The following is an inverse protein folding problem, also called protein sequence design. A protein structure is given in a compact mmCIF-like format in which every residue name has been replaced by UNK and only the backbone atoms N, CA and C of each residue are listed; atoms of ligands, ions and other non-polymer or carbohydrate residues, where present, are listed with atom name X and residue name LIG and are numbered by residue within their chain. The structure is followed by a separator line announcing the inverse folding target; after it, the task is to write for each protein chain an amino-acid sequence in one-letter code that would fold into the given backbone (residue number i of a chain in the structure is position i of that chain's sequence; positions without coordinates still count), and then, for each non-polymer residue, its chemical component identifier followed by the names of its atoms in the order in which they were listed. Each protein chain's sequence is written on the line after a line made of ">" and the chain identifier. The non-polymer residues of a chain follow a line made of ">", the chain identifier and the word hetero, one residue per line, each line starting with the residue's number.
data_IF_989287088963
#
_entry.id   IF_989287088963
#
_cell.length_a   1.000
_cell.length_b   1.000
_cell.length_c   1.000
_cell.angle_alpha   90.00
_cell.angle_beta   90.00
_cell.angle_gamma   90.00
#
_symmetry.space_group_name_H-M   'P 1'
#
loop_
_entity.id
_entity.type
_entity.pdbx_description
1 polymer ?
#
# COMPACT_ATOMS: atom_id res chain seq x y z
N UNK A 1 -31.65 -40.43 31.25
CA UNK A 1 -32.07 -39.62 29.68
C UNK A 1 -32.64 -38.58 30.31
N UNK A 2 -31.85 -37.40 29.93
CA UNK A 2 -32.24 -35.91 30.02
C UNK A 2 -33.57 -35.67 29.33
N UNK A 3 -34.35 -35.00 30.29
CA UNK A 3 -35.84 -34.60 29.38
C UNK A 3 -35.48 -33.54 28.55
N UNK A 4 -36.19 -33.57 27.41
CA UNK A 4 -35.82 -32.51 26.33
C UNK A 4 -35.83 -30.80 27.11
N UNK A 5 -36.65 -30.48 27.83
CA UNK A 5 -35.99 -29.09 28.69
C UNK A 5 -35.09 -28.71 29.10
N UNK A 6 -34.41 -30.14 30.22
CA UNK A 6 -33.44 -29.56 30.62
C UNK A 6 -32.16 -29.42 29.66
N UNK A 7 -32.07 -30.28 28.41
CA UNK A 7 -31.00 -29.91 27.65
C UNK A 7 -31.37 -28.55 27.16
N UNK A 8 -32.65 -28.26 26.69
CA UNK A 8 -32.62 -26.73 26.55
C UNK A 8 -32.40 -25.62 27.07
N UNK A 9 -32.59 -26.26 28.23
CA UNK A 9 -32.30 -25.08 29.19
C UNK A 9 -30.65 -25.03 29.46
N UNK A 10 -30.00 -26.25 29.34
CA UNK A 10 -28.18 -25.91 29.42
C UNK A 10 -27.83 -25.26 27.99
N UNK A 11 -28.54 -25.41 26.84
CA UNK A 11 -27.77 -24.62 25.87
C UNK A 11 -28.14 -23.31 25.88
N UNK A 12 -29.57 -22.86 26.43
CA UNK A 12 -29.70 -21.15 26.66
C UNK A 12 -28.61 -20.53 27.28
N UNK A 13 -28.03 -21.66 29.12
CA UNK A 13 -27.22 -21.48 29.71
C UNK A 13 -26.06 -20.69 29.19
N UNK A 14 -25.68 -21.82 28.46
CA UNK A 14 -24.05 -21.81 27.44
C UNK A 14 -24.19 -20.85 26.78
N UNK A 15 -25.02 -20.04 25.18
CA UNK A 15 -24.91 -18.89 25.22
C UNK A 15 -25.00 -17.78 26.18
N UNK A 16 -25.87 -18.07 27.58
CA UNK A 16 -25.90 -16.24 27.84
C UNK A 16 -24.53 -16.30 29.05
N UNK A 17 -23.66 -17.67 29.05
CA UNK A 17 -22.42 -17.10 29.47
C UNK A 17 -21.20 -16.93 28.42
N UNK A 18 -21.61 -17.52 27.14
CA UNK A 18 -20.81 -17.03 26.33
C UNK A 18 -20.86 -15.70 25.53
N UNK A 19 -22.58 -15.19 25.68
CA UNK A 19 -23.02 -13.46 25.29
C UNK A 19 -22.24 -12.42 26.38
N UNK A 20 -22.09 -13.33 27.86
CA UNK A 20 -21.64 -12.34 29.04
C UNK A 20 -20.35 -12.58 29.15
N UNK A 21 -19.19 -13.37 28.62
CA UNK A 21 -18.20 -13.09 28.23
C UNK A 21 -17.36 -12.40 27.25
N UNK A 22 -18.41 -12.08 25.84
CA UNK A 22 -17.93 -11.23 25.03
C UNK A 22 -18.01 -10.20 25.41
N UNK A 23 -19.53 -9.73 26.45
CA UNK A 23 -19.94 -8.03 26.51
C UNK A 23 -18.60 -7.48 27.21
N UNK A 24 -17.86 -7.90 27.82
CA UNK A 24 -16.56 -6.81 28.13
C UNK A 24 -15.78 -6.66 26.89
N UNK A 25 -15.41 -7.25 25.91
CA UNK A 25 -14.28 -7.84 24.95
C UNK A 25 -15.12 -6.61 23.64
N UNK A 26 -16.12 -6.36 23.86
CA UNK A 26 -16.96 -5.41 22.99
C UNK A 26 -16.67 -3.96 23.55
N UNK A 27 -16.93 -3.69 24.82
CA UNK A 27 -16.93 -2.52 25.42
C UNK A 27 -15.52 -2.54 25.26
N UNK A 28 -14.50 -3.06 25.48
CA UNK A 28 -12.88 -2.22 25.28
C UNK A 28 -12.96 -1.87 23.70
N UNK A 29 -12.85 -2.80 23.10
CA UNK A 29 -13.01 -2.84 21.46
C UNK A 29 -13.39 -1.42 21.37
N UNK A 30 -14.42 -1.05 21.50
CA UNK A 30 -15.27 0.29 21.18
C UNK A 30 -14.25 1.90 21.85
N UNK A 31 -13.71 1.49 23.33
CA UNK A 31 -13.10 2.21 23.96
C UNK A 31 -11.62 2.50 22.75
N UNK A 32 -11.18 1.41 22.47
CA UNK A 32 -9.84 1.32 21.47
C UNK A 32 -9.95 2.18 20.45
N UNK A 33 -11.07 1.56 19.30
CA UNK A 33 -11.77 2.34 18.06
C UNK A 33 -11.66 3.97 18.63
N UNK A 34 -12.47 4.29 19.94
CA UNK A 34 -12.49 5.68 19.96
C UNK A 34 -11.23 6.59 20.27
N UNK A 35 -10.02 5.97 20.88
CA UNK A 35 -8.69 6.22 21.07
C UNK A 35 -7.91 6.08 19.91
N UNK A 36 -8.24 5.53 19.43
CA UNK A 36 -7.41 5.56 17.78
C UNK A 36 -7.69 6.89 16.90
N UNK A 37 -9.26 6.70 16.84
CA UNK A 37 -9.77 7.70 16.11
C UNK A 37 -9.03 9.29 16.63
N UNK A 38 -9.16 9.64 18.02
CA UNK A 38 -8.84 10.28 18.80
C UNK A 38 -7.19 10.38 18.45
N UNK A 39 -6.18 9.77 18.60
CA UNK A 39 -4.98 9.98 18.24
C UNK A 39 -5.02 9.93 16.51
N UNK A 40 -5.48 9.58 15.67
CA UNK A 40 -5.65 10.13 14.27
C UNK A 40 -6.00 11.47 13.88
N UNK A 41 -6.78 11.86 14.59
CA UNK A 41 -6.95 13.86 14.61
C UNK A 41 -5.90 14.56 15.23
N UNK A 42 -4.89 13.90 16.61
CA UNK A 42 -3.90 14.72 17.10
C UNK A 42 -2.95 14.27 16.19
N UNK A 43 -2.46 13.28 15.78
CA UNK A 43 -1.42 13.04 15.21
C UNK A 43 -1.49 14.23 13.43
N UNK A 44 -2.20 13.69 12.81
CA UNK A 44 -2.52 14.85 12.06
C UNK A 44 -3.01 16.44 12.32
N UNK A 45 -2.87 17.03 13.42
CA UNK A 45 -3.06 18.10 13.56
C UNK A 45 -1.55 18.57 13.55
N UNK A 46 -0.41 17.72 14.54
CA UNK A 46 0.64 17.85 14.18
C UNK A 46 1.65 17.49 12.98
N UNK A 47 1.11 16.85 12.43
CA UNK A 47 1.76 16.40 10.84
C UNK A 47 1.73 17.68 10.21
N UNK A 48 0.51 18.34 10.33
CA UNK A 48 0.10 19.84 9.63
C UNK A 48 0.86 21.08 10.10
N UNK A 49 1.13 20.87 11.12
CA UNK A 49 1.26 21.74 11.65
C UNK A 49 3.15 22.08 11.71
N UNK A 50 3.91 20.68 11.48
CA UNK A 50 5.35 20.59 11.57
C UNK A 50 5.43 20.78 9.84
N UNK A 51 4.59 20.22 8.67
CA UNK A 51 4.66 21.02 7.38
C UNK A 51 5.03 22.36 6.98
N UNK A 52 3.92 22.62 8.10
CA UNK A 52 3.78 24.33 8.10
C UNK A 52 4.84 24.89 8.49
N UNK A 53 5.24 24.74 9.85
CA UNK A 53 6.23 25.41 10.46
C UNK A 53 7.45 25.19 9.97
N UNK A 54 7.56 24.21 9.12
CA UNK A 54 9.09 23.99 8.51
C UNK A 54 9.45 24.49 7.30
N UNK A 55 8.24 24.95 6.61
CA UNK A 55 7.76 25.04 4.87
C UNK A 55 8.23 24.20 4.18
N UNK A 56 8.10 22.76 4.33
CA UNK A 56 8.77 21.12 3.87
C UNK A 56 8.02 21.44 2.35
N UNK A 57 7.12 22.17 1.98
CA UNK A 57 6.31 21.84 0.62
C UNK A 57 7.37 23.01 -0.07
N UNK A 58 8.44 23.86 0.59
CA UNK A 58 8.33 24.48 0.13
C UNK A 58 10.14 24.28 -0.19
N UNK A 59 10.77 23.49 0.57
CA UNK A 59 11.78 22.86 0.51
C UNK A 59 11.82 21.65 -0.78
N UNK A 60 11.14 21.11 -0.76
CA UNK A 60 10.66 19.97 -2.15
C UNK A 60 10.28 20.40 -2.80
N UNK A 61 9.61 21.97 -3.55
CA UNK A 61 9.50 22.23 -4.43
C UNK A 61 10.78 22.99 -5.01
N UNK A 62 11.70 23.32 -4.34
CA UNK A 62 13.54 23.83 -4.38
C UNK A 62 14.42 22.71 -4.83
N UNK A 63 13.71 21.30 -4.64
CA UNK A 63 14.51 19.84 -4.68
C UNK A 63 14.08 19.64 -6.07
N UNK A 64 12.82 19.44 -6.09
CA UNK A 64 12.36 18.83 -7.10
C UNK A 64 11.34 19.75 -8.54
N UNK A 65 11.99 19.66 -9.62
CA UNK A 65 11.50 20.65 -10.52
C UNK A 65 9.75 20.44 -10.91
N UNK A 66 8.98 21.31 -10.81
CA UNK A 66 7.61 21.83 -10.46
C UNK A 66 7.11 20.77 -9.20
N UNK A 67 7.62 20.57 -8.43
CA UNK A 67 6.94 19.74 -7.23
C UNK A 67 6.58 18.65 -7.27
N UNK A 68 5.98 18.13 -5.50
CA UNK A 68 5.14 17.07 -5.99
C UNK A 68 4.03 17.15 -6.52
N UNK A 69 3.66 16.02 -7.25
CA UNK A 69 2.12 16.52 -7.60
C UNK A 69 0.75 16.34 -6.55
N UNK A 70 1.46 15.39 -5.56
CA UNK A 70 0.61 15.41 -4.58
C UNK A 70 1.32 15.88 -2.99
N UNK A 71 0.24 16.52 -2.50
CA UNK A 71 0.98 17.68 -0.93
C UNK A 71 1.85 17.08 0.03
N UNK A 72 2.63 17.26 0.46
CA UNK A 72 3.80 16.46 1.18
C UNK A 72 3.43 16.15 2.70
N UNK A 73 2.21 16.75 3.28
CA UNK A 73 1.60 16.64 4.09
C UNK A 73 0.08 15.93 4.25
N UNK A 74 -0.16 15.85 3.04
CA UNK A 74 -1.16 14.30 2.44
C UNK A 74 -0.47 13.27 2.68
N UNK A 75 0.11 13.04 1.55
CA UNK A 75 1.56 12.12 1.97
C UNK A 75 1.38 11.17 3.04
N UNK A 76 1.97 12.32 4.36
CA UNK A 76 2.60 11.74 5.54
C UNK A 76 1.32 11.77 6.34
N UNK A 77 0.14 12.40 6.35
CA UNK A 77 -0.62 11.62 7.18
C UNK A 77 -1.41 10.91 6.56
N UNK A 78 -1.46 10.19 5.14
CA UNK A 78 -2.13 9.27 4.95
C UNK A 78 -1.52 7.79 5.37
N UNK A 79 -0.01 7.88 5.76
CA UNK A 79 1.27 6.64 5.85
C UNK A 79 0.43 6.76 7.26
N UNK A 80 0.33 8.04 7.81
CA UNK A 80 0.19 7.92 9.37
C UNK A 80 -0.77 7.06 9.73
N UNK A 81 -2.05 7.32 8.74
CA UNK A 81 -3.18 7.38 9.27
C UNK A 81 -3.66 5.79 8.70
N UNK A 82 -2.82 4.91 8.26
CA UNK A 82 -2.56 3.76 7.58
C UNK A 82 -2.18 3.22 8.95
N UNK A 83 -1.11 3.44 9.16
CA UNK A 83 -0.17 2.91 10.67
C UNK A 83 -1.01 3.17 11.69
N UNK A 84 -1.35 3.87 12.41
CA UNK A 84 -2.80 4.49 13.47
C UNK A 84 -3.68 3.15 13.24
N UNK A 85 -4.59 3.23 12.32
CA UNK A 85 -6.08 2.08 11.79
C UNK A 85 -5.00 0.75 12.41
N UNK A 86 -3.92 0.44 11.66
CA UNK A 86 -3.57 -0.91 11.57
C UNK A 86 -3.11 -0.88 13.41
N UNK A 87 -2.50 -0.44 14.15
CA UNK A 87 -2.34 -0.59 15.41
C UNK A 87 -3.58 -0.88 16.10
N UNK A 88 -4.51 0.06 15.71
CA UNK A 88 -6.14 0.16 15.83
C UNK A 88 -6.57 -1.55 16.20
N UNK A 89 -6.51 -1.83 14.53
CA UNK A 89 -7.12 -3.15 14.01
C UNK A 89 -6.25 -4.03 14.49
N UNK A 90 -5.37 -4.07 15.42
CA UNK A 90 -4.41 -4.84 15.79
C UNK A 90 -4.67 -5.52 17.35
N UNK A 91 -4.88 -4.35 18.27
CA UNK A 91 -5.41 -4.22 19.50
C UNK A 91 -6.60 -5.02 19.47
N UNK A 92 -7.86 -4.45 18.77
CA UNK A 92 -8.85 -4.77 18.88
C UNK A 92 -8.85 -6.62 18.22
N UNK A 93 -8.48 -6.73 17.59
CA UNK A 93 -8.00 -8.16 16.98
C UNK A 93 -7.45 -9.15 18.28
N UNK A 94 -6.21 -8.94 19.23
CA UNK A 94 -5.95 -8.85 19.93
C UNK A 94 -7.12 -9.42 21.15
N UNK A 95 -7.89 -8.63 21.77
CA UNK A 95 -8.88 -8.33 22.52
C UNK A 95 -10.25 -9.18 22.00
N UNK A 96 -10.53 -9.17 20.98
CA UNK A 96 -11.71 -10.38 20.39
C UNK A 96 -11.24 -11.40 20.06
N UNK A 97 -9.75 -12.31 19.50
CA UNK A 97 -9.32 -13.73 19.08
C UNK A 97 -8.65 -13.91 20.09
N UNK A 98 -9.13 -15.11 20.82
CA UNK A 98 -7.98 -15.66 21.61
C UNK A 98 -7.09 -16.44 21.06
N UNK A 99 -7.12 -17.18 20.07
CA UNK A 99 -6.65 -17.98 19.09
C UNK A 99 -5.33 -17.29 18.74
N UNK A 100 -4.01 -17.23 18.97
CA UNK A 100 -2.89 -17.18 18.75
C UNK A 100 -2.67 -16.87 17.27
N UNK A 101 -2.65 -18.35 16.71
CA UNK A 101 -2.59 -18.33 14.91
C UNK A 101 -3.65 -17.42 14.39
N UNK A 102 -4.91 -17.15 14.82
CA UNK A 102 -6.09 -16.89 14.08
C UNK A 102 -5.22 -15.00 14.28
N UNK A 103 -5.56 -15.10 15.36
CA UNK A 103 -4.87 -13.77 15.38
C UNK A 103 -3.51 -13.61 14.69
N UNK A 104 -2.12 -14.05 14.53
CA UNK A 104 -0.80 -13.39 13.99
C UNK A 104 -1.45 -13.70 12.50
N UNK A 105 -2.52 -14.97 11.95
CA UNK A 105 -2.61 -15.00 10.41
C UNK A 105 -3.45 -13.65 10.02
N UNK A 106 -4.41 -13.11 10.78
CA UNK A 106 -5.13 -11.90 10.59
C UNK A 106 -3.90 -10.61 9.88
N UNK A 107 -3.38 -10.20 10.92
CA UNK A 107 -2.50 -9.72 11.31
C UNK A 107 -1.24 -9.35 10.45
N UNK A 108 -0.95 -10.67 10.63
CA UNK A 108 0.37 -10.77 8.95
C UNK A 108 -0.52 -10.69 7.32
N UNK A 109 -1.68 -10.99 7.27
CA UNK A 109 -2.34 -10.44 5.98
C UNK A 109 -2.48 -9.40 6.05
N UNK A 110 -3.59 -8.20 7.19
CA UNK A 110 -3.53 -6.62 6.92
C UNK A 110 -2.55 -6.34 6.92
N UNK A 111 -1.46 -6.40 7.51
CA UNK A 111 0.20 -5.98 7.19
C UNK A 111 0.61 -5.93 5.94
N UNK A 112 0.44 -6.97 4.92
CA UNK A 112 0.87 -7.12 3.57
C UNK A 112 -0.31 -5.98 3.35
N UNK A 113 -1.68 -6.36 3.20
CA UNK A 113 -1.97 -5.16 2.61
C UNK A 113 -1.58 -3.75 2.57
N UNK A 114 -1.55 -3.21 3.95
CA UNK A 114 -0.70 -1.87 4.10
C UNK A 114 0.70 -1.54 3.72
N UNK A 115 1.21 -2.66 3.93
CA UNK A 115 2.78 -2.50 3.22
C UNK A 115 2.60 -2.55 1.50
N UNK A 116 1.52 -3.29 0.62
CA UNK A 116 1.54 -2.97 -0.68
C UNK A 116 1.06 -1.77 -0.94
N UNK A 117 -0.16 -1.31 -0.13
CA UNK A 117 -0.50 0.30 -0.36
C UNK A 117 0.30 1.56 -0.26
N UNK A 118 1.51 1.12 0.76
CA UNK A 118 2.49 2.63 1.31
C UNK A 118 3.43 1.87 -0.15
N UNK A 119 3.68 0.96 -0.51
CA UNK A 119 5.00 0.65 -1.74
C UNK A 119 4.58 1.47 -2.65
N UNK A 120 3.15 1.13 -3.24
CA UNK A 120 2.72 1.56 -4.29
C UNK A 120 2.19 3.18 -4.30
N UNK A 121 1.78 4.15 -3.29
CA UNK A 121 2.13 5.54 -3.36
C UNK A 121 3.40 5.77 -3.29
N UNK A 122 4.43 5.26 -2.51
CA UNK A 122 6.27 5.75 -2.49
C UNK A 122 6.39 5.65 -4.15
N UNK A 123 5.68 4.65 -4.95
CA UNK A 123 6.31 4.44 -6.20
C UNK A 123 5.72 5.36 -6.91
N UNK A 124 4.47 5.34 -6.86
CA UNK A 124 3.72 6.56 -7.97
C UNK A 124 4.72 8.03 -7.97
N UNK A 125 4.90 8.29 -6.62
CA UNK A 125 5.87 9.56 -6.06
C UNK A 125 6.81 9.56 -6.37
N UNK A 126 7.76 8.44 -6.49
CA UNK A 126 9.00 8.37 -6.90
C UNK A 126 9.03 8.57 -8.67
N UNK A 127 8.61 7.53 -8.62
CA UNK A 127 7.58 8.05 -10.80
C UNK A 127 7.78 9.24 -10.93
N UNK A 128 6.90 9.87 -10.66
CA UNK A 128 6.21 11.56 -10.59
C UNK A 128 7.46 12.56 -10.77
N UNK A 129 8.30 12.28 -9.89
CA UNK A 129 9.51 12.88 -9.22
C UNK A 129 10.84 13.20 -10.63
N UNK A 130 10.85 11.30 -10.69
CA UNK A 130 11.91 11.07 -11.84
C UNK A 130 11.61 11.57 -13.18
N UNK A 131 9.86 11.16 -13.46
CA UNK A 131 9.97 12.16 -14.78
C UNK A 131 10.16 13.51 -14.89
N UNK A 132 10.39 14.04 -13.56
CA UNK A 132 10.41 15.44 -13.79
C UNK A 132 11.42 16.20 -13.75
N UNK A 133 12.43 15.14 -13.33
CA UNK A 133 14.14 15.54 -13.38
C UNK A 133 15.14 15.07 -14.82
N UNK A 134 13.99 14.33 -15.43
CA UNK A 134 14.95 13.71 -17.01
C UNK A 134 14.66 14.35 -18.05
N UNK A 135 13.83 15.74 -18.31
CA UNK A 135 14.29 16.52 -19.06
C UNK A 135 14.30 16.08 -20.72
N UNK A 136 13.75 14.42 -20.93
CA UNK A 136 13.82 14.02 -22.31
C UNK A 136 13.17 14.20 -23.38
N UNK A 137 13.31 14.12 -24.30
CA UNK A 137 12.43 14.14 -25.61
C UNK A 137 11.18 13.51 -25.50
N UNK A 138 10.06 14.25 -25.59
CA UNK A 138 8.93 13.14 -25.31
C UNK A 138 8.98 11.95 -25.99
N UNK A 139 9.29 11.65 -26.91
CA UNK A 139 9.59 10.26 -27.41
C UNK A 139 9.76 9.22 -26.29
N UNK A 140 11.12 9.77 -26.08
CA UNK A 140 12.23 9.04 -25.38
C UNK A 140 11.54 8.96 -24.01
N UNK A 141 10.64 9.95 -23.54
CA UNK A 141 9.91 10.23 -22.08
C UNK A 141 9.02 8.86 -22.06
N UNK A 142 8.38 8.47 -22.28
CA UNK A 142 7.80 7.63 -22.61
C UNK A 142 7.91 6.09 -22.33
N UNK A 143 9.07 6.01 -23.11
CA UNK A 143 9.26 4.64 -22.78
C UNK A 143 10.82 4.55 -21.81
N UNK A 144 11.03 5.53 -20.88
CA UNK A 144 11.29 5.79 -19.98
C UNK A 144 10.48 5.55 -18.75
N UNK A 145 9.30 6.40 -19.06
CA UNK A 145 8.22 5.70 -17.93
C UNK A 145 8.02 4.60 -17.82
N UNK A 146 7.82 3.20 -19.18
CA UNK A 146 7.55 2.26 -19.03
C UNK A 146 8.17 1.50 -18.40
N UNK A 147 10.10 1.31 -18.88
CA UNK A 147 10.39 1.23 -18.30
C UNK A 147 10.77 0.80 -16.69
N UNK A 148 10.99 2.62 -16.24
CA UNK A 148 10.49 2.44 -14.50
C UNK A 148 9.52 1.88 -13.96
N UNK A 149 8.38 2.23 -14.55
CA UNK A 149 7.02 1.06 -14.62
C UNK A 149 7.10 -0.22 -14.20
N UNK A 150 7.36 -0.72 -15.14
CA UNK A 150 7.88 -2.14 -15.39
C UNK A 150 8.99 -2.40 -13.97
N UNK A 151 9.84 -1.72 -13.99
CA UNK A 151 11.49 -2.18 -12.90
C UNK A 151 10.67 -1.63 -11.53
N UNK A 152 9.67 -1.04 -10.98
CA UNK A 152 9.26 -1.22 -10.08
C UNK A 152 8.36 -1.79 -9.60
N UNK A 153 7.38 -2.05 -10.75
CA UNK A 153 6.62 -3.35 -10.35
C UNK A 153 7.19 -4.89 -10.32
N UNK A 154 8.85 -5.01 -10.08
CA UNK A 154 9.39 -6.11 -10.25
C UNK A 154 9.87 -5.75 -9.16
N UNK A 155 10.27 -4.60 -8.23
CA UNK A 155 10.28 -4.08 -6.97
C UNK A 155 9.18 -4.35 -6.21
N UNK A 156 8.14 -4.33 -6.33
CA UNK A 156 6.77 -4.37 -5.98
C UNK A 156 6.39 -5.82 -5.62
N UNK A 157 6.48 -6.70 -6.77
CA UNK A 157 6.26 -7.97 -6.86
C UNK A 157 7.23 -8.64 -5.77
N UNK A 158 8.36 -8.21 -5.21
CA UNK A 158 9.05 -9.42 -4.49
C UNK A 158 8.83 -9.14 -3.19
N UNK A 159 8.26 -7.68 -2.95
CA UNK A 159 8.19 -6.81 -1.52
C UNK A 159 6.40 -7.88 -0.75
N UNK A 160 5.97 -7.66 -2.29
CA UNK A 160 4.23 -8.39 -2.00
C UNK A 160 4.62 -10.08 -1.68
N UNK A 161 3.89 -10.47 -0.95
CA UNK A 161 3.90 -11.65 -0.05
C UNK A 161 3.26 -12.42 -1.15
N UNK A 162 3.38 -12.31 -2.52
CA UNK A 162 2.26 -12.98 -3.71
C UNK A 162 2.89 -15.01 -3.24
N UNK A 163 2.65 -15.67 -3.70
CA UNK A 163 2.61 -17.13 -3.52
C UNK A 163 3.65 -17.31 -5.03
N UNK A 164 4.81 -18.64 -4.60
CA UNK A 164 6.05 -18.24 -5.47
C UNK A 164 5.69 -18.20 -6.95
N UNK A 165 3.88 -18.74 -7.64
CA UNK A 165 4.19 -19.36 -8.47
C UNK A 165 3.34 -17.96 -9.12
N UNK A 166 3.00 -17.12 -8.50
CA UNK A 166 2.34 -16.12 -8.98
C UNK A 166 3.50 -15.01 -9.09
N UNK A 167 4.60 -14.89 -8.35
CA UNK A 167 5.43 -14.07 -8.47
C UNK A 167 6.72 -14.71 -9.86
N UNK A 168 6.71 -15.96 -10.00
CA UNK A 168 7.05 -16.28 -11.16
C UNK A 168 6.23 -15.96 -12.71
N UNK A 169 4.86 -16.37 -12.61
CA UNK A 169 4.51 -16.04 -13.56
C UNK A 169 4.48 -14.41 -13.79
N UNK A 170 4.55 -13.82 -13.50
CA UNK A 170 4.63 -11.79 -13.47
C UNK A 170 5.99 -11.89 -13.26
N UNK A 171 6.94 -11.93 -12.99
CA UNK A 171 8.11 -12.00 -13.33
C UNK A 171 8.65 -12.24 -14.59
N UNK A 172 8.45 -12.99 -14.65
CA UNK A 172 8.15 -13.47 -16.43
C UNK A 172 7.46 -12.69 -17.57
N UNK A 173 6.16 -12.49 -17.02
CA UNK A 173 5.41 -11.02 -18.14
C UNK A 173 6.58 -9.86 -18.18
N UNK A 174 7.04 -9.65 -17.38
CA UNK A 174 7.62 -7.95 -17.29
C UNK A 174 8.77 -8.36 -17.63
N UNK A 175 9.95 -9.57 -17.65
CA UNK A 175 11.14 -9.44 -18.16
C UNK A 175 10.75 -9.60 -19.84
N UNK A 176 9.68 -10.37 -20.13
CA UNK A 176 9.42 -10.41 -21.71
C UNK A 176 8.90 -9.14 -22.27
N UNK A 177 8.04 -8.06 -21.57
CA UNK A 177 7.99 -7.03 -21.93
C UNK A 177 8.89 -6.18 -21.82
N UNK A 178 9.60 -6.01 -21.05
CA UNK A 178 10.93 -5.25 -20.43
C UNK A 178 12.26 -5.52 -22.21
N UNK A 179 12.51 -6.80 -22.29
CA UNK A 179 12.76 -7.41 -23.62
C UNK A 179 12.48 -6.91 -24.80
N UNK A 180 11.26 -7.15 -24.89
CA UNK A 180 10.40 -6.32 -26.10
C UNK A 180 10.86 -5.17 -26.28
N UNK A 181 10.54 -4.67 -25.65
CA UNK A 181 10.73 -2.93 -25.39
C UNK A 181 11.89 -2.20 -25.45
N UNK A 182 13.00 -2.87 -24.95
CA UNK A 182 14.37 -2.81 -25.24
C UNK A 182 14.84 -3.48 -26.75
N UNK A 183 14.00 -4.39 -27.26
CA UNK A 183 14.53 -5.40 -28.55
C UNK A 183 13.93 -4.04 -29.66
N UNK A 184 12.44 -3.58 -29.46
CA UNK A 184 12.25 -2.73 -29.92
C UNK A 184 12.68 -1.02 -30.38
N UNK A 185 13.23 -0.91 -28.81
CA UNK A 185 13.97 0.18 -28.72
C UNK A 185 15.28 0.60 -29.38
N UNK A 186 16.23 -1.06 -29.31
CA UNK A 186 17.46 -0.65 -30.33
C UNK A 186 17.08 -1.18 -31.41
N UNK A 187 16.19 -1.69 -32.32
CA UNK A 187 15.80 -1.62 -33.81
C UNK A 187 15.49 -0.43 -33.99
N UNK A 188 14.84 0.17 -33.43
CA UNK A 188 14.27 1.69 -33.88
C UNK A 188 15.92 2.52 -33.84
N UNK A 189 16.87 2.20 -32.76
CA UNK A 189 17.97 3.14 -32.95
C UNK A 189 19.14 3.02 -34.14
N UNK A 190 18.92 1.70 -34.53
CA UNK A 190 20.00 1.08 -35.22
C UNK A 190 19.63 1.34 -36.41
N UNK A 191 18.39 1.10 -36.98
CA UNK A 191 17.31 1.52 -38.30
C UNK A 191 17.30 2.61 -38.76
N UNK A 192 17.12 3.68 -37.41
CA UNK A 192 16.20 5.07 -37.85
C UNK A 192 16.94 6.19 -38.60
N UNK A 193 18.01 5.57 -39.32
CA UNK A 193 18.47 7.09 -40.51
C UNK A 193 17.81 5.90 -41.70
N UNK A 194 18.29 4.58 -41.71
CA UNK A 194 17.89 4.02 -42.95
C UNK A 194 15.91 4.17 -43.21
N UNK A 195 15.46 3.96 -42.21
CA UNK A 195 13.98 4.29 -41.79
C UNK A 195 13.47 5.40 -42.54
N UNK A 196 14.53 6.79 -42.23
CA UNK A 196 14.02 8.24 -42.44
C UNK A 196 13.96 8.49 -44.15
N UNK A 197 14.96 7.86 -44.55
CA UNK A 197 15.48 7.62 -46.06
C UNK A 197 14.31 7.30 -46.67
N UNK A 198 14.18 6.33 -46.46
CA UNK A 198 12.80 4.95 -47.13
C UNK A 198 11.19 6.01 -46.76
N UNK A 199 10.89 6.73 -45.94
CA UNK A 199 9.59 7.51 -45.54
C UNK A 199 9.94 9.12 -46.31
N UNK A 200 10.90 9.51 -46.51
CA UNK A 200 11.19 10.54 -47.35
C UNK A 200 11.09 10.76 -48.83
N UNK A 201 10.83 9.67 -49.52
CA UNK A 201 10.82 9.47 -51.02
C UNK A 201 8.92 9.16 -51.12
#
# INVERSE_FOLDING_TARGET
>A
MLTLPEELISIINSILLEVINIFPKIAFSIIVAVLTLILIKLINKLIKWMVKAFNLELLISNLIPGGLRIPLATIITLLADLGLLMIGVAIICRIIIADELIYTGIILYASRIVSITVLTLIFIVSLDTFMKYVKIERKLENILVLIVLLLTIIILIDLTSLSSEIKYAVGLGISIGLGLILGIFVFWLLFKDYIEIRIKT
#
